data_IF_188334781988
#
_entry.id   IF_188334781988
#
_cell.length_a   1.000
_cell.length_b   1.000
_cell.length_c   1.000
_cell.angle_alpha   90.00
_cell.angle_beta   90.00
_cell.angle_gamma   90.00
#
_symmetry.space_group_name_H-M   'P 1'
#
loop_
_entity.id
_entity.type
_entity.pdbx_description
1 polymer ?
#
# COMPACT_ATOMS: atom_id res chain seq x y z
N UNK A 1 12.04 -6.87 5.91
CA UNK A 1 12.14 -5.79 5.32
C UNK A 1 11.29 -4.93 6.40
N UNK A 2 12.12 -3.91 6.35
CA UNK A 2 10.55 -2.75 7.25
C UNK A 2 9.87 -1.83 5.80
N UNK A 3 8.89 -1.13 6.41
CA UNK A 3 7.68 -0.32 5.30
C UNK A 3 8.49 0.05 4.33
N UNK A 4 10.11 0.96 4.72
CA UNK A 4 10.62 2.37 4.15
C UNK A 4 11.00 1.62 2.54
N UNK A 5 11.70 0.18 3.48
CA UNK A 5 12.11 -0.37 2.08
C UNK A 5 11.67 -1.28 0.92
N UNK A 6 10.01 -1.88 1.69
CA UNK A 6 9.14 -2.24 0.86
C UNK A 6 8.94 -0.90 -0.16
N UNK A 7 8.55 0.33 0.31
CA UNK A 7 8.03 1.13 -0.46
C UNK A 7 8.92 1.52 -1.43
N UNK A 8 10.08 2.02 -1.02
CA UNK A 8 11.29 1.85 -2.29
C UNK A 8 11.88 1.13 -3.08
N UNK A 9 11.62 -0.22 -2.60
CA UNK A 9 11.53 -1.19 -3.88
C UNK A 9 10.52 -1.46 -4.75
N UNK A 10 9.26 -0.83 -3.93
CA UNK A 10 7.71 -0.84 -5.05
C UNK A 10 8.16 0.35 -5.98
N UNK A 11 8.78 1.61 -5.16
CA UNK A 11 8.64 2.82 -6.17
C UNK A 11 9.99 2.94 -7.50
N UNK A 12 11.13 1.60 -7.27
CA UNK A 12 11.67 0.88 -8.40
C UNK A 12 10.86 0.47 -9.32
N UNK A 13 10.39 -0.42 -9.19
CA UNK A 13 9.21 -1.22 -9.95
C UNK A 13 8.24 -0.77 -10.48
N UNK A 14 7.65 0.49 -10.02
CA UNK A 14 6.71 0.90 -10.84
C UNK A 14 7.85 2.25 -11.56
N UNK A 15 8.49 2.31 -11.79
CA UNK A 15 9.70 2.91 -12.52
C UNK A 15 9.96 2.51 -13.57
N UNK A 16 10.23 1.14 -13.81
CA UNK A 16 10.43 0.64 -14.74
C UNK A 16 8.98 -0.12 -15.44
N UNK A 17 8.28 -0.14 -14.89
CA UNK A 17 6.69 -0.51 -15.63
C UNK A 17 6.25 0.54 -16.51
N UNK A 18 6.45 2.16 -15.74
CA UNK A 18 6.25 3.41 -16.19
C UNK A 18 6.87 3.51 -17.21
N UNK A 19 7.97 2.99 -18.11
CA UNK A 19 8.72 3.07 -19.30
C UNK A 19 8.10 2.94 -20.47
N UNK A 20 8.02 3.47 -21.65
CA UNK A 20 7.65 3.41 -22.86
C UNK A 20 8.69 2.74 -23.87
N UNK A 21 9.56 1.75 -24.44
CA UNK A 21 7.55 0.62 -23.56
C UNK A 21 8.48 -0.05 -22.50
N UNK A 22 7.36 -0.84 -21.60
CA UNK A 22 7.71 -1.13 -20.52
C UNK A 22 8.83 -1.94 -20.76
N UNK A 23 10.20 -2.52 -19.57
CA UNK A 23 10.03 -3.66 -19.40
C UNK A 23 9.42 -4.66 -18.52
N UNK A 24 8.88 -5.43 -18.95
CA UNK A 24 8.05 -6.38 -18.13
C UNK A 24 8.69 -7.16 -17.86
N UNK A 25 10.42 -8.15 -18.48
CA UNK A 25 11.30 -8.85 -18.10
C UNK A 25 11.36 -8.76 -16.72
N UNK A 26 11.89 -7.12 -16.59
CA UNK A 26 12.80 -6.63 -15.50
C UNK A 26 11.38 -6.21 -14.82
N UNK A 27 10.42 -5.80 -14.72
CA UNK A 27 9.43 -5.99 -14.14
C UNK A 27 8.66 -7.13 -13.13
N UNK A 28 8.93 -7.74 -13.84
CA UNK A 28 8.98 -9.64 -13.08
C UNK A 28 10.07 -10.12 -12.23
N UNK A 29 11.32 -9.46 -13.04
CA UNK A 29 12.52 -9.91 -12.09
C UNK A 29 12.26 -9.68 -11.10
N UNK A 30 12.09 -8.21 -11.05
CA UNK A 30 12.08 -7.15 -9.44
C UNK A 30 10.88 -7.78 -8.70
N UNK A 31 9.57 -7.60 -9.18
CA UNK A 31 8.63 -8.19 -8.18
C UNK A 31 9.11 -9.85 -7.99
N UNK A 32 9.81 -10.62 -8.04
CA UNK A 32 9.81 -11.74 -7.53
C UNK A 32 10.51 -11.95 -6.63
N UNK A 33 12.11 -11.05 -7.03
CA UNK A 33 12.91 -10.78 -6.26
C UNK A 33 12.34 -10.63 -4.69
N UNK A 34 10.93 -9.41 -4.87
CA UNK A 34 10.85 -8.55 -3.59
C UNK A 34 9.94 -9.56 -3.01
N UNK A 35 8.77 -10.70 -3.61
CA UNK A 35 7.92 -11.60 -3.34
C UNK A 35 8.56 -12.43 -2.32
N UNK A 36 9.54 -12.87 -3.20
CA UNK A 36 10.63 -14.02 -2.12
C UNK A 36 11.45 -13.63 -0.34
N UNK A 37 11.28 -12.17 -0.64
CA UNK A 37 11.97 -11.68 0.73
C UNK A 37 10.73 -11.03 1.92
N UNK A 38 9.23 -11.09 1.60
CA UNK A 38 7.88 -10.93 2.12
C UNK A 38 7.59 -12.17 2.59
N UNK A 39 7.08 -11.81 3.95
CA UNK A 39 6.05 -12.64 4.26
C UNK A 39 4.96 -12.72 4.07
N UNK A 40 4.46 -13.81 3.31
CA UNK A 40 3.31 -14.70 2.67
C UNK A 40 1.98 -13.65 3.84
N UNK A 41 2.11 -13.76 5.13
CA UNK A 41 1.04 -13.31 5.71
C UNK A 41 0.93 -11.49 6.19
N UNK A 42 2.18 -10.63 6.24
CA UNK A 42 2.13 -9.37 5.84
C UNK A 42 1.65 -8.56 5.39
N UNK A 43 1.68 -8.96 4.07
CA UNK A 43 1.83 -7.72 2.50
C UNK A 43 0.66 -7.70 2.35
N UNK A 44 0.46 -6.38 2.46
CA UNK A 44 -0.86 -5.93 1.92
C UNK A 44 -1.52 -6.24 0.58
N UNK A 45 -2.96 -6.38 0.14
CA UNK A 45 -3.71 -7.29 -0.92
C UNK A 45 -3.20 -6.59 -2.31
N UNK A 46 -3.28 -5.01 -2.19
CA UNK A 46 -3.23 -4.44 -3.21
C UNK A 46 -0.96 -4.65 -3.78
N UNK A 47 -0.53 -4.99 -2.80
CA UNK A 47 0.87 -5.24 -3.01
C UNK A 47 1.12 -6.69 -3.53
N UNK A 48 0.33 -7.53 -2.66
CA UNK A 48 0.64 -8.54 -3.34
C UNK A 48 0.05 -8.96 -4.82
N UNK A 49 -1.03 -8.48 -5.31
CA UNK A 49 -1.83 -8.57 -6.60
C UNK A 49 -0.56 -7.86 -7.26
N UNK A 50 0.01 -6.84 -7.18
CA UNK A 50 0.96 -5.79 -8.03
C UNK A 50 2.07 -6.92 -7.94
N UNK A 51 2.78 -7.62 -7.69
CA UNK A 51 4.05 -8.48 -7.40
C UNK A 51 3.56 -9.72 -8.43
N UNK A 52 2.34 -10.76 -8.01
CA UNK A 52 2.12 -11.65 -8.57
C UNK A 52 1.32 -11.17 -10.05
N UNK A 53 0.71 -10.00 -10.49
CA UNK A 53 -0.06 -10.25 -11.82
C UNK A 53 1.20 -9.19 -13.01
N UNK A 54 1.98 -9.65 -12.81
CA UNK A 54 2.69 -9.19 -13.99
C UNK A 54 1.88 -8.83 -15.01
N UNK A 55 2.03 -10.29 -15.75
CA UNK A 55 1.22 -10.71 -17.03
C UNK A 55 0.26 -10.55 -17.41
N UNK A 56 -1.19 -10.34 -16.12
CA UNK A 56 -2.11 -9.34 -16.64
C UNK A 56 -2.08 -8.18 -16.59
N UNK A 57 -1.23 -7.16 -16.20
CA UNK A 57 -0.96 -6.03 -16.22
C UNK A 57 -0.48 -5.83 -17.55
N UNK A 58 0.39 -6.67 -18.08
CA UNK A 58 1.09 -6.63 -19.66
C UNK A 58 0.01 -6.91 -20.51
N UNK A 59 -1.03 -7.61 -20.49
CA UNK A 59 -2.32 -7.32 -21.10
C UNK A 59 -3.69 -6.66 -21.41
N UNK A 60 -3.93 -6.29 -19.91
CA UNK A 60 -5.11 -5.50 -19.21
C UNK A 60 -4.61 -4.03 -18.90
N UNK A 61 -4.65 -3.05 -19.71
CA UNK A 61 -4.16 -1.54 -19.31
C UNK A 61 -5.41 -1.05 -17.95
N UNK A 62 -6.32 -1.27 -18.17
CA UNK A 62 -7.08 -0.77 -17.28
C UNK A 62 -6.68 -1.35 -15.99
N UNK A 63 -6.45 -2.53 -15.97
CA UNK A 63 -6.05 -3.26 -14.73
C UNK A 63 -4.75 -2.50 -14.33
N UNK A 64 -3.76 -2.57 -15.16
CA UNK A 64 -1.98 -2.14 -15.10
C UNK A 64 -2.22 -0.58 -14.51
N UNK A 65 -3.32 0.36 -15.13
CA UNK A 65 -3.62 1.86 -14.51
C UNK A 65 -3.92 1.53 -12.89
N UNK A 66 -5.02 0.94 -12.50
CA UNK A 66 -5.69 0.57 -11.52
C UNK A 66 -4.88 0.55 -10.64
N UNK A 67 -3.75 -0.89 -10.51
CA UNK A 67 -2.87 -1.16 -9.69
C UNK A 67 -1.65 -0.59 -9.77
N UNK A 68 -1.04 0.14 -10.85
CA UNK A 68 -0.16 1.30 -10.61
C UNK A 68 -0.39 2.30 -9.33
N UNK A 69 -1.56 2.68 -9.54
CA UNK A 69 -2.38 4.28 -8.70
C UNK A 69 -2.58 3.79 -7.20
N UNK A 70 -3.10 1.75 -7.10
CA UNK A 70 -3.04 1.70 -5.70
C UNK A 70 -2.05 1.57 -5.06
N UNK A 71 -0.53 1.17 -5.70
CA UNK A 71 0.33 0.81 -5.20
C UNK A 71 1.24 2.11 -5.27
N UNK A 72 0.90 3.12 -5.92
CA UNK A 72 1.54 4.47 -6.03
C UNK A 72 1.15 5.13 -4.89
N UNK A 73 -0.24 5.11 -4.30
CA UNK A 73 -0.76 5.70 -2.71
C UNK A 73 -0.01 5.32 -1.97
N UNK A 74 0.08 3.50 -1.86
CA UNK A 74 0.88 3.19 -0.75
C UNK A 74 2.27 3.27 -0.34
N UNK A 75 3.11 3.32 -1.74
CA UNK A 75 4.39 4.08 -1.47
C UNK A 75 4.31 5.16 -1.07
N UNK A 76 3.45 6.80 -1.27
CA UNK A 76 3.21 8.02 -0.89
C UNK A 76 2.97 7.94 0.18
N UNK A 77 2.20 7.24 0.90
CA UNK A 77 1.93 7.06 2.55
C UNK A 77 1.97 6.62 3.35
N UNK A 78 3.07 5.47 3.25
CA UNK A 78 3.50 4.24 3.64
C UNK A 78 2.32 4.13 4.60
N UNK A 79 1.20 4.35 4.20
CA UNK A 79 -0.36 3.96 5.04
C UNK A 79 -1.32 2.90 4.10
N UNK A 80 -1.60 1.81 4.83
CA UNK A 80 -2.46 0.69 4.75
C UNK A 80 -3.53 1.46 5.01
N UNK A 81 -5.04 1.28 3.94
CA UNK A 81 -6.64 2.03 3.80
C UNK A 81 -6.79 0.31 3.75
N UNK A 82 -7.16 -0.59 4.63
CA UNK A 82 -7.61 -1.89 4.64
C UNK A 82 -9.40 -2.08 4.20
N UNK A 83 -10.01 -0.87 4.09
CA UNK A 83 -11.41 -0.31 3.80
C UNK A 83 -12.16 -0.56 5.42
N UNK A 84 -11.38 -1.12 6.66
CA UNK A 84 -12.29 -0.67 7.45
C UNK A 84 -12.37 0.87 7.42
N UNK A 85 -13.42 1.32 7.16
CA UNK A 85 -14.02 2.68 7.23
C UNK A 85 -13.92 3.04 9.34
N UNK A 86 -13.02 3.96 9.46
CA UNK A 86 -12.31 4.54 10.82
C UNK A 86 -13.78 5.16 11.03
N UNK A 87 -14.59 4.21 12.12
CA UNK A 87 -15.51 5.12 12.67
C UNK A 87 -15.55 6.51 12.89
N UNK A 88 -16.06 7.43 12.41
CA UNK A 88 -15.46 9.17 12.81
C UNK A 88 -16.61 9.28 14.31
N UNK A 89 -17.20 8.14 14.81
CA UNK A 89 -17.70 8.43 16.04
C UNK A 89 -16.55 7.84 17.27
N UNK A 90 -15.76 6.97 16.38
CA UNK A 90 -14.53 6.67 17.61
C UNK A 90 -13.73 8.07 18.10
N UNK A 91 -13.39 8.89 17.19
CA UNK A 91 -12.80 10.12 17.46
C UNK A 91 -13.42 11.44 18.73
N UNK A 92 -14.65 11.05 18.40
CA UNK A 92 -16.07 12.01 19.27
C UNK A 92 -16.08 11.37 20.55
N UNK A 93 -16.14 9.89 21.06
CA UNK A 93 -15.51 9.27 22.05
C UNK A 93 -14.64 9.68 22.67
N UNK A 94 -13.56 9.45 21.86
CA UNK A 94 -12.00 10.12 23.05
C UNK A 94 -12.01 11.21 23.31
N UNK A 95 -12.18 12.28 22.59
CA UNK A 95 -12.97 14.40 22.73
C UNK A 95 -13.88 13.90 24.12
N UNK A 96 -15.15 13.52 24.05
CA UNK A 96 -15.98 13.07 25.62
C UNK A 96 -15.33 12.80 26.20
N UNK A 97 -14.46 11.91 26.55
CA UNK A 97 -13.75 11.13 27.35
C UNK A 97 -12.61 12.05 28.23
N UNK A 98 -12.30 12.81 27.51
CA UNK A 98 -10.98 13.74 27.92
C UNK A 98 -11.55 14.88 28.13
N UNK A 99 -12.83 15.15 27.89
CA UNK A 99 -13.08 16.51 27.94
C UNK A 99 -13.79 16.44 29.85
N UNK A 100 -14.74 15.08 29.81
CA UNK A 100 -15.84 14.94 30.97
C UNK A 100 -14.10 14.50 32.23
N UNK A 101 -12.72 13.96 32.16
CA UNK A 101 -12.05 13.82 32.84
C UNK A 101 -11.44 15.12 33.57
N UNK A 102 -11.43 16.00 32.29
CA UNK A 102 -10.42 17.42 33.05
C UNK A 102 -11.78 18.01 33.58
N UNK A 103 -12.57 18.25 33.41
CA UNK A 103 -13.91 19.01 34.29
C UNK A 103 -14.05 18.48 35.72
N UNK A 104 -14.06 16.70 35.87
CA UNK A 104 -13.58 16.19 37.15
C UNK A 104 -12.43 16.28 37.92
N UNK A 105 -11.94 16.49 37.43
CA UNK A 105 -10.38 16.78 38.31
C UNK A 105 -10.46 18.05 38.43
N UNK A 106 -11.17 19.35 38.57
CA UNK A 106 -11.63 20.72 38.76
C UNK A 106 -12.26 21.00 39.75
N UNK A 107 -13.08 19.90 40.38
CA UNK A 107 -14.26 19.82 40.89
C UNK A 107 -13.53 19.01 42.45
#
# INVERSE_FOLDING_TARGET
>A
MDMDELCRRLAVILAVEEQEPADWSEVERLASELQQQLPIDATPEAVHHYLDDADIRARDEKYAVRQRLEVRRFVETGGYDDGTPIPIWGCALVLLVGAGLVNWLML
#
